data_IF_433003185915
#
_entry.id   IF_433003185915
#
_cell.length_a   1.000
_cell.length_b   1.000
_cell.length_c   1.000
_cell.angle_alpha   90.00
_cell.angle_beta   90.00
_cell.angle_gamma   90.00
#
_symmetry.space_group_name_H-M   'P 1'
#
loop_
_entity.id
_entity.type
_entity.pdbx_description
1 polymer ?
#
# COMPACT_ATOMS: atom_id res chain seq x y z
N UNK A 1 -14.79 -6.91 -8.10
CA UNK A 1 -14.01 -7.94 -7.96
C UNK A 1 -13.23 -7.28 -6.77
N UNK A 2 -12.24 -6.61 -6.89
CA UNK A 2 -11.27 -6.01 -5.57
C UNK A 2 -11.64 -5.83 -4.30
N UNK A 3 -12.64 -4.53 -4.56
CA UNK A 3 -13.52 -4.23 -3.28
C UNK A 3 -14.77 -5.19 -2.29
N UNK A 4 -14.88 -6.68 -3.46
CA UNK A 4 -15.44 -7.55 -3.41
C UNK A 4 -14.84 -8.13 -2.53
N UNK A 5 -13.99 -8.79 -2.84
CA UNK A 5 -12.08 -9.57 -2.24
C UNK A 5 -11.97 -9.07 -0.58
N UNK A 6 -11.92 -7.11 -0.65
CA UNK A 6 -11.89 -7.14 0.60
C UNK A 6 -13.05 -7.28 1.74
N UNK A 7 -14.20 -6.72 0.95
CA UNK A 7 -15.26 -7.28 2.03
C UNK A 7 -15.10 -8.44 2.67
N UNK A 8 -15.19 -9.49 1.81
CA UNK A 8 -15.40 -11.01 2.15
C UNK A 8 -13.87 -11.19 2.98
N UNK A 9 -13.25 -11.28 3.14
CA UNK A 9 -11.76 -10.28 3.63
C UNK A 9 -11.94 -10.29 5.52
N UNK A 10 -12.67 -9.15 4.91
CA UNK A 10 -13.07 -8.04 6.31
C UNK A 10 -13.84 -8.78 7.36
N UNK A 11 -14.96 -9.20 6.37
CA UNK A 11 -15.71 -9.91 7.25
C UNK A 11 -15.59 -11.65 7.96
N UNK A 12 -14.54 -11.98 6.92
CA UNK A 12 -14.02 -13.49 7.54
C UNK A 12 -13.16 -13.07 9.20
N UNK A 13 -12.25 -12.08 8.42
CA UNK A 13 -11.54 -11.61 9.72
C UNK A 13 -12.51 -11.06 11.30
N UNK A 14 -13.56 -10.42 10.82
CA UNK A 14 -14.13 -10.27 11.95
C UNK A 14 -15.01 -11.09 12.44
N UNK A 15 -15.36 -12.57 11.65
CA UNK A 15 -15.84 -13.32 12.18
C UNK A 15 -15.06 -14.17 12.96
N UNK A 16 -13.87 -14.81 12.35
CA UNK A 16 -12.88 -15.64 13.16
C UNK A 16 -12.29 -14.76 14.46
N UNK A 17 -12.20 -13.15 14.78
CA UNK A 17 -11.78 -13.02 16.34
C UNK A 17 -12.39 -12.92 16.72
N UNK A 18 -13.88 -12.61 16.33
CA UNK A 18 -15.42 -13.21 17.21
C UNK A 18 -15.23 -14.66 17.25
N UNK A 19 -14.52 -15.62 17.45
CA UNK A 19 -14.67 -16.97 17.92
C UNK A 19 -15.62 -17.97 17.04
N UNK A 20 -16.25 -17.49 15.46
CA UNK A 20 -17.48 -17.74 15.38
C UNK A 20 -16.89 -19.25 14.37
N UNK A 21 -15.48 -18.96 14.16
CA UNK A 21 -15.40 -20.29 12.85
C UNK A 21 -13.55 -20.13 12.63
N UNK A 22 -12.72 -20.33 14.08
CA UNK A 22 -11.51 -19.88 13.63
C UNK A 22 -10.81 -21.19 12.91
N UNK A 23 -10.42 -20.47 11.71
CA UNK A 23 -9.18 -21.70 11.10
C UNK A 23 -8.11 -22.29 11.86
N UNK A 24 -7.37 -23.49 11.14
CA UNK A 24 -6.26 -23.84 11.44
C UNK A 24 -5.15 -22.68 11.21
N UNK A 25 -4.24 -22.45 11.94
CA UNK A 25 -3.11 -21.57 11.55
C UNK A 25 -2.50 -21.46 10.30
N UNK A 26 -2.16 -22.75 9.50
CA UNK A 26 -1.88 -23.04 8.38
C UNK A 26 -2.66 -22.52 7.28
N UNK A 27 -4.32 -23.15 7.43
CA UNK A 27 -5.00 -22.62 6.38
C UNK A 27 -5.36 -21.07 6.73
N UNK A 28 -5.43 -20.39 7.87
CA UNK A 28 -5.59 -19.29 7.94
C UNK A 28 -4.44 -18.10 7.32
N UNK A 29 -3.15 -18.18 7.31
CA UNK A 29 -2.01 -18.09 6.70
C UNK A 29 -2.00 -18.03 5.04
N UNK A 30 -2.54 -19.45 4.45
CA UNK A 30 -2.97 -19.21 3.41
C UNK A 30 -3.80 -18.75 2.56
N UNK A 31 -4.79 -18.59 3.22
CA UNK A 31 -5.93 -18.10 2.77
C UNK A 31 -5.33 -16.36 2.63
N UNK A 32 -4.65 -15.61 3.20
CA UNK A 32 -3.91 -14.34 3.43
C UNK A 32 -2.99 -14.02 1.84
N UNK A 33 -2.28 -15.22 1.69
CA UNK A 33 -1.68 -15.71 0.65
C UNK A 33 -2.26 -15.52 -0.48
N UNK A 34 -3.16 -16.38 -0.89
CA UNK A 34 -4.43 -16.57 -2.05
C UNK A 34 -5.13 -15.11 -2.19
N UNK A 35 -5.45 -14.96 -0.95
CA UNK A 35 -6.00 -13.06 -1.22
C UNK A 35 -4.71 -12.36 -1.84
N UNK A 36 -3.80 -12.27 -1.87
CA UNK A 36 -2.97 -11.21 -1.98
C UNK A 36 -2.38 -11.58 -3.64
N UNK A 37 -2.23 -13.30 -3.96
CA UNK A 37 -2.42 -13.68 -5.21
C UNK A 37 -3.74 -13.50 -6.26
N UNK A 38 -5.04 -13.02 -5.71
CA UNK A 38 -5.92 -12.38 -6.32
C UNK A 38 -5.84 -11.52 -6.97
N UNK A 39 -4.95 -10.07 -5.59
CA UNK A 39 -5.18 -8.85 -5.92
C UNK A 39 -3.60 -8.80 -7.15
N UNK A 40 -2.90 -9.29 -7.32
CA UNK A 40 -1.81 -9.74 -8.00
C UNK A 40 -2.60 -10.13 -9.33
N UNK A 41 -3.04 -11.23 -9.66
CA UNK A 41 -3.77 -11.57 -10.57
C UNK A 41 -4.98 -10.26 -11.12
N UNK A 42 -5.91 -10.16 -10.77
CA UNK A 42 -6.41 -8.74 -11.16
C UNK A 42 -5.64 -7.54 -11.67
N UNK A 43 -4.71 -7.53 -10.93
CA UNK A 43 -3.73 -5.84 -11.49
C UNK A 43 -2.89 -6.87 -13.18
N UNK A 44 -2.65 -8.24 -13.03
CA UNK A 44 -1.91 -8.38 -14.23
C UNK A 44 -3.27 -8.60 -15.19
N UNK A 45 -4.41 -9.00 -15.33
CA UNK A 45 -5.55 -9.50 -16.40
C UNK A 45 -5.79 -7.47 -16.60
N UNK A 46 -5.85 -6.40 -15.72
CA UNK A 46 -5.94 -5.12 -16.15
C UNK A 46 -5.02 -4.76 -16.66
N UNK A 47 -3.91 -4.99 -16.77
CA UNK A 47 -2.52 -4.24 -17.51
C UNK A 47 -3.01 -3.84 -18.82
N UNK A 48 -3.69 -5.17 -19.29
CA UNK A 48 -4.02 -5.01 -21.30
C UNK A 48 -5.10 -4.34 -21.55
N UNK A 49 -5.56 -3.26 -20.50
CA UNK A 49 -6.50 -2.21 -20.54
C UNK A 49 -5.91 -0.88 -20.52
N UNK A 50 -4.91 -0.60 -20.09
CA UNK A 50 -3.86 0.43 -19.55
C UNK A 50 -3.47 1.12 -20.59
N UNK A 51 -3.28 2.41 -20.49
CA UNK A 51 -2.86 3.08 -21.52
C UNK A 51 -1.22 3.15 -21.48
N UNK A 52 -0.74 2.98 -22.05
CA UNK A 52 0.93 2.62 -22.18
C UNK A 52 1.56 3.44 -21.50
N UNK A 53 1.00 4.86 -21.01
CA UNK A 53 2.18 5.45 -19.26
C UNK A 53 1.57 4.68 -18.59
N UNK A 54 0.41 4.47 -18.32
CA UNK A 54 -0.32 3.86 -16.95
C UNK A 54 0.06 2.49 -16.70
N UNK A 55 0.61 2.19 -17.80
CA UNK A 55 0.67 0.57 -18.35
C UNK A 55 2.25 0.05 -17.24
N UNK A 56 3.10 1.14 -17.88
CA UNK A 56 4.75 1.20 -17.39
C UNK A 56 4.63 1.13 -15.67
N UNK A 57 3.98 2.04 -15.35
CA UNK A 57 3.76 2.37 -13.84
C UNK A 57 2.99 1.22 -13.34
N UNK A 58 2.13 0.82 -13.68
CA UNK A 58 1.94 -0.72 -13.15
C UNK A 58 2.44 -1.98 -12.86
N UNK A 59 3.56 -2.01 -14.08
CA UNK A 59 4.46 -3.09 -13.89
C UNK A 59 5.10 -2.90 -12.70
N UNK A 60 5.41 -2.00 -12.32
CA UNK A 60 6.46 -1.46 -10.62
C UNK A 60 5.72 -2.05 -9.78
N UNK A 61 4.37 -0.97 -9.80
CA UNK A 61 3.55 -1.61 -8.40
C UNK A 61 2.72 -3.10 -8.58
N UNK A 62 2.20 -3.82 -9.54
CA UNK A 62 2.86 -5.58 -10.20
C UNK A 62 4.46 -5.61 -9.24
N UNK A 63 5.35 -5.74 -9.49
CA UNK A 63 6.72 -5.86 -9.20
C UNK A 63 6.66 -5.38 -7.37
N UNK A 64 6.19 -4.54 -7.00
CA UNK A 64 6.16 -4.16 -5.55
C UNK A 64 5.56 -4.70 -4.80
N UNK A 65 4.14 -5.55 -5.35
CA UNK A 65 3.02 -6.33 -4.77
C UNK A 65 4.01 -7.79 -4.87
N UNK A 66 4.50 -8.37 -5.28
CA UNK A 66 5.33 -9.47 -5.70
C UNK A 66 6.43 -9.50 -4.41
N UNK A 67 6.94 -8.62 -4.21
CA UNK A 67 7.73 -8.33 -2.70
C UNK A 67 7.33 -7.98 -1.77
N UNK A 68 5.80 -7.61 -1.77
CA UNK A 68 4.86 -7.91 -0.56
C UNK A 68 4.28 -9.29 -0.03
N UNK A 69 4.09 -10.03 -1.18
CA UNK A 69 4.03 -11.21 -1.14
C UNK A 69 4.23 -12.00 -0.69
N UNK A 70 5.68 -12.02 -1.48
CA UNK A 70 6.94 -12.46 -0.46
C UNK A 70 6.99 -12.64 0.55
N UNK A 71 7.32 -11.02 0.96
CA UNK A 71 7.11 -11.02 2.77
C UNK A 71 6.40 -11.59 3.31
N UNK A 72 5.05 -11.62 2.72
CA UNK A 72 3.89 -12.15 4.06
C UNK A 72 3.77 -13.36 3.52
N UNK A 73 4.32 -14.32 3.02
CA UNK A 73 4.68 -15.41 2.64
C UNK A 73 6.03 -15.94 4.10
N UNK A 74 7.42 -14.85 4.23
CA UNK A 74 7.86 -15.09 5.10
C UNK A 74 7.51 -14.82 6.36
N UNK A 75 6.53 -13.96 6.66
CA UNK A 75 5.96 -13.42 7.92
C UNK A 75 5.01 -14.84 8.55
N UNK A 76 4.43 -15.42 7.74
CA UNK A 76 3.52 -16.13 7.70
C UNK A 76 3.67 -17.75 8.68
N UNK A 77 3.05 -18.41 9.61
CA UNK A 77 3.47 -19.52 10.22
C UNK A 77 4.09 -20.55 9.62
N UNK A 78 3.46 -20.66 8.22
CA UNK A 78 4.01 -21.51 7.04
C UNK A 78 5.44 -21.67 6.71
N UNK A 79 6.43 -20.43 6.78
CA UNK A 79 7.75 -20.31 6.39
C UNK A 79 8.79 -20.71 6.85
N UNK A 80 8.44 -21.13 8.63
CA UNK A 80 9.53 -21.87 9.24
C UNK A 80 10.47 -20.75 9.70
N UNK A 81 10.57 -19.47 9.41
CA UNK A 81 11.60 -18.89 9.55
C UNK A 81 11.25 -18.31 11.33
N UNK A 82 11.65 -18.39 12.11
CA UNK A 82 11.46 -18.04 13.49
C UNK A 82 12.85 -16.89 14.20
N UNK A 83 13.07 -16.71 15.39
CA UNK A 83 11.62 -16.09 15.78
C UNK A 83 11.16 -14.74 14.87
N UNK A 84 10.29 -14.21 15.19
CA UNK A 84 9.49 -13.13 14.90
C UNK A 84 10.36 -12.04 14.59
N UNK A 85 11.19 -11.75 15.49
CA UNK A 85 12.72 -10.53 14.92
C UNK A 85 13.10 -11.40 13.34
N UNK A 86 13.47 -12.46 13.04
CA UNK A 86 14.04 -13.03 11.88
C UNK A 86 13.07 -12.58 10.85
N UNK A 87 11.87 -12.96 11.21
CA UNK A 87 10.85 -13.05 9.91
C UNK A 87 10.74 -11.28 9.71
N UNK A 88 11.37 -10.27 10.32
CA UNK A 88 10.94 -8.74 10.57
C UNK A 88 11.80 -8.42 10.10
N UNK A 89 13.14 -9.04 9.78
CA UNK A 89 14.24 -8.95 9.58
C UNK A 89 14.16 -8.76 7.68
N UNK A 90 13.54 -9.66 7.09
CA UNK A 90 13.05 -10.05 5.96
C UNK A 90 12.14 -9.20 5.49
N UNK A 91 10.95 -8.65 6.48
CA UNK A 91 10.04 -8.05 5.81
C UNK A 91 10.32 -6.59 5.75
N UNK A 92 11.47 -5.97 6.40
CA UNK A 92 12.32 -4.81 6.26
C UNK A 92 12.74 -4.96 4.81
N UNK A 93 13.33 -5.61 4.19
CA UNK A 93 13.49 -6.08 2.82
C UNK A 93 12.78 -6.08 1.62
N UNK A 94 11.85 -6.85 1.79
CA UNK A 94 10.60 -7.32 0.95
C UNK A 94 9.79 -6.32 0.83
N UNK A 95 9.17 -5.58 2.30
CA UNK A 95 8.57 -4.75 2.13
C UNK A 95 9.29 -4.02 1.94
N UNK A 96 10.29 -3.70 2.36
CA UNK A 96 11.50 -2.37 1.48
C UNK A 96 11.20 -2.14 0.08
N UNK A 97 11.62 -3.31 -0.71
CA UNK A 97 11.86 -3.04 -2.28
C UNK A 97 10.43 -2.62 -3.17
N UNK A 98 9.23 -3.43 -2.07
CA UNK A 98 7.56 -3.11 -2.41
C UNK A 98 7.08 -1.98 -2.13
N UNK A 99 7.08 -1.47 -0.84
CA UNK A 99 6.94 -0.55 -1.11
C UNK A 99 7.71 0.88 -1.63
N UNK A 100 8.87 1.16 -2.07
CA UNK A 100 10.27 2.03 -2.13
C UNK A 100 9.02 2.18 -4.13
N UNK A 101 8.44 0.89 -4.57
CA UNK A 101 8.18 1.15 -5.99
C UNK A 101 6.68 1.25 -6.03
N UNK A 102 6.24 1.79 -5.05
CA UNK A 102 4.69 2.25 -4.30
C UNK A 102 5.08 3.25 -5.14
N UNK A 103 6.14 4.24 -3.88
CA UNK A 103 6.34 5.62 -3.59
C UNK A 103 6.88 6.18 -5.22
N UNK A 104 7.74 5.35 -6.14
CA UNK A 104 8.12 5.97 -7.01
C UNK A 104 7.21 6.14 -8.31
N UNK A 105 6.34 4.66 -8.23
CA UNK A 105 5.28 4.98 -9.16
C UNK A 105 4.24 6.10 -8.63
N UNK A 106 4.24 5.88 -7.95
CA UNK A 106 3.04 7.16 -7.42
C UNK A 106 3.47 8.81 -7.63
N UNK A 107 4.85 9.12 -7.22
CA UNK A 107 5.86 10.01 -7.51
C UNK A 107 5.45 10.39 -8.89
N UNK A 108 5.59 9.40 -9.99
CA UNK A 108 5.11 9.96 -10.78
C UNK A 108 3.89 9.98 -11.43
N UNK A 109 3.02 9.24 -11.12
CA UNK A 109 1.08 9.70 -11.45
C UNK A 109 1.17 10.95 -10.32
N UNK A 110 1.39 11.43 -9.35
CA UNK A 110 1.05 12.72 -8.57
C UNK A 110 1.90 13.82 -9.08
N UNK A 111 3.53 14.02 -9.56
CA UNK A 111 3.93 15.52 -9.99
C UNK A 111 2.61 16.04 -11.12
N UNK A 112 3.36 15.48 -11.97
CA UNK A 112 2.66 16.01 -13.48
C UNK A 112 0.93 16.95 -13.29
N UNK A 113 0.49 16.07 -12.21
CA UNK A 113 -0.88 16.46 -11.93
C UNK A 113 -0.73 18.27 -11.01
N UNK A 114 0.11 17.85 -9.89
CA UNK A 114 0.44 19.15 -9.62
C UNK A 114 1.28 19.83 -9.80
N UNK A 115 2.22 19.69 -11.10
CA UNK A 115 2.85 20.69 -11.71
C UNK A 115 2.11 21.58 -12.32
N UNK A 116 1.75 21.25 -13.25
CA UNK A 116 0.06 22.02 -13.83
C UNK A 116 -0.53 22.86 -13.52
N UNK A 117 -0.80 22.76 -11.86
CA UNK A 117 -1.86 23.46 -10.77
C UNK A 117 -0.99 24.48 -10.49
N UNK A 118 0.23 24.36 -10.32
CA UNK A 118 1.08 25.71 -9.91
C UNK A 118 0.53 26.44 -8.32
N UNK A 119 -0.08 26.06 -7.35
CA UNK A 119 -0.84 26.45 -6.46
C UNK A 119 -0.49 26.00 -5.02
N UNK A 120 -0.77 26.59 -3.92
CA UNK A 120 -0.59 26.01 -2.37
C UNK A 120 -0.37 25.11 -2.30
N UNK A 121 -0.83 23.94 -2.88
CA UNK A 121 -0.96 22.66 -2.81
C UNK A 121 0.36 22.34 -3.05
N UNK A 122 1.09 22.87 -4.40
CA UNK A 122 2.19 22.45 -4.69
C UNK A 122 3.21 23.03 -4.15
N UNK A 123 3.32 24.09 -3.04
CA UNK A 123 4.02 24.91 -2.57
C UNK A 123 3.97 24.26 -1.31
N UNK A 124 3.00 23.58 -0.78
CA UNK A 124 3.35 23.19 0.54
C UNK A 124 3.29 21.62 0.68
N UNK A 125 3.60 21.07 -0.95
CA UNK A 125 3.95 19.94 -0.70
C UNK A 125 4.81 19.40 0.48
N UNK A 126 5.88 19.56 0.32
CA UNK A 126 6.91 19.13 1.37
C UNK A 126 6.93 19.55 2.92
N UNK A 127 6.15 20.79 2.73
CA UNK A 127 5.02 20.55 4.71
C UNK A 127 4.39 19.27 4.70
N UNK A 128 3.55 19.25 3.96
CA UNK A 128 3.32 17.87 4.19
C UNK A 128 3.98 16.64 4.86
N UNK A 129 5.10 16.35 4.14
CA UNK A 129 5.39 15.61 3.79
C UNK A 129 6.59 15.67 5.33
N UNK A 130 6.70 17.08 5.13
CA UNK A 130 7.67 17.16 6.77
C UNK A 130 6.68 16.87 8.24
N UNK A 131 5.48 17.02 7.84
CA UNK A 131 4.56 16.68 8.95
C UNK A 131 3.98 15.61 9.29
N UNK A 132 4.27 14.21 8.35
CA UNK A 132 4.20 12.76 7.79
C UNK A 132 5.64 12.50 8.99
N UNK A 133 6.64 13.31 8.17
CA UNK A 133 7.89 12.70 8.93
C UNK A 133 7.86 12.74 10.59
N UNK A 134 7.22 13.71 10.91
CA UNK A 134 7.50 14.33 12.53
C UNK A 134 6.53 13.46 13.41
N UNK A 135 5.34 12.92 12.69
CA UNK A 135 4.54 11.98 13.11
C UNK A 135 4.33 10.88 13.25
N UNK A 136 5.44 10.38 11.85
CA UNK A 136 5.66 8.97 11.99
C UNK A 136 7.07 8.63 12.92
N UNK A 137 8.09 9.36 12.62
CA UNK A 137 8.97 9.62 13.91
C UNK A 137 8.84 9.57 15.28
N UNK A 138 7.98 10.44 15.90
CA UNK A 138 6.85 10.38 17.19
C UNK A 138 6.17 9.05 17.41
N UNK A 139 5.59 8.28 16.35
CA UNK A 139 5.13 7.71 16.32
C UNK A 139 6.24 5.74 16.40
N UNK A 140 7.19 6.19 15.55
CA UNK A 140 8.08 5.16 15.91
C UNK A 140 8.57 5.23 17.56
N UNK A 141 9.23 6.10 17.75
CA UNK A 141 9.83 6.39 18.52
C UNK A 141 8.92 5.96 20.16
N UNK A 142 8.25 5.84 20.30
CA UNK A 142 7.08 5.64 21.34
C UNK A 142 6.66 4.22 21.04
N UNK A 143 5.95 3.79 19.94
CA UNK A 143 5.66 2.69 19.65
C UNK A 143 6.47 1.19 19.30
N UNK A 144 7.67 1.45 18.33
CA UNK A 144 8.49 0.55 17.89
C UNK A 144 9.62 0.24 18.78
N UNK A 145 10.20 1.98 18.69
CA UNK A 145 11.87 2.18 19.14
C UNK A 145 11.82 1.03 20.74
N UNK A 146 10.91 0.86 21.47
CA UNK A 146 11.32 0.34 22.69
C UNK A 146 11.18 -1.62 22.43
N UNK A 147 10.39 -1.95 21.22
CA UNK A 147 10.20 -3.27 21.13
C UNK A 147 11.92 -3.80 20.24
N UNK A 148 12.02 -3.02 19.66
CA UNK A 148 13.45 -3.24 18.73
C UNK A 148 14.74 -2.71 19.15
N UNK A 149 14.84 -1.85 20.18
CA UNK A 149 15.22 -1.49 21.01
C UNK A 149 16.88 -3.01 21.48
N UNK A 150 17.59 -2.68 20.91
CA UNK A 150 19.27 -3.60 21.18
C UNK A 150 19.58 -4.61 20.25
N UNK A 151 17.77 -4.86 19.31
CA UNK A 151 18.67 -5.28 17.80
C UNK A 151 18.90 -3.67 16.55
N UNK A 152 19.94 -3.70 16.68
CA UNK A 152 20.64 -2.37 15.40
C UNK A 152 19.71 -2.89 14.27
N UNK A 153 19.72 -3.75 13.51
CA UNK A 153 19.64 -3.77 12.41
C UNK A 153 18.01 -3.07 12.39
N UNK A 154 17.08 -4.14 12.91
CA UNK A 154 15.63 -3.56 13.43
C UNK A 154 15.84 -2.19 13.69
N UNK A 155 16.45 -1.48 14.59
CA UNK A 155 15.93 -0.55 14.93
C UNK A 155 16.48 0.32 14.11
N UNK A 156 17.49 0.02 13.61
CA UNK A 156 17.96 1.29 12.35
C UNK A 156 17.14 1.14 10.69
N UNK A 157 17.12 -0.03 10.40
CA UNK A 157 16.21 -0.23 9.54
C UNK A 157 14.87 0.29 9.92
N UNK A 158 14.27 -0.28 10.67
CA UNK A 158 12.69 0.21 10.88
C UNK A 158 12.46 1.94 10.73
N UNK A 159 13.23 2.46 11.50
CA UNK A 159 13.19 3.79 11.43
C UNK A 159 13.74 4.58 10.54
N UNK A 160 14.84 4.11 9.55
CA UNK A 160 14.87 4.76 7.88
C UNK A 160 13.62 4.48 7.06
N UNK A 161 13.45 3.41 7.42
CA UNK A 161 12.20 2.92 6.33
C UNK A 161 11.21 3.65 7.00
N UNK A 162 10.71 4.01 8.08
CA UNK A 162 9.37 4.79 8.47
C UNK A 162 9.71 6.37 8.62
N UNK A 163 11.23 6.75 8.36
CA UNK A 163 11.21 8.60 7.94
C UNK A 163 11.37 8.28 6.51
N UNK A 164 11.73 7.36 5.95
CA UNK A 164 11.30 7.87 4.15
C UNK A 164 10.48 7.43 3.59
N UNK A 165 10.06 6.21 3.16
CA UNK A 165 9.39 5.33 2.62
C UNK A 165 8.03 5.36 3.15
N UNK A 166 7.91 5.30 4.05
CA UNK A 166 6.14 5.31 4.88
C UNK A 166 5.88 7.41 4.76
N UNK A 167 6.68 7.91 5.39
CA UNK A 167 6.16 9.08 5.11
C UNK A 167 6.19 9.75 3.67
N UNK A 168 6.75 9.44 2.86
CA UNK A 168 6.74 9.66 1.63
C UNK A 168 5.87 8.68 0.73
N UNK A 169 5.22 7.90 1.08
CA UNK A 169 3.96 6.94 0.33
C UNK A 169 2.98 7.59 1.21
N UNK A 170 2.43 8.02 2.32
CA UNK A 170 1.41 8.88 2.69
C UNK A 170 1.80 10.74 2.04
N UNK A 171 2.79 11.17 2.08
CA UNK A 171 2.84 12.28 1.91
C UNK A 171 2.62 12.19 0.03
N UNK A 172 3.01 11.75 -0.48
CA UNK A 172 2.49 10.84 -1.34
C UNK A 172 1.14 11.08 -2.29
N UNK A 173 0.35 10.03 -1.60
CA UNK A 173 -0.94 10.07 -1.17
C UNK A 173 -1.61 11.17 -0.73
N UNK A 174 -1.60 11.87 -0.07
CA UNK A 174 -2.64 13.23 -0.18
C UNK A 174 -1.67 14.54 -1.17
N UNK A 175 -0.98 14.17 -1.41
CA UNK A 175 -0.35 15.04 -2.40
C UNK A 175 -1.68 14.66 -3.63
N UNK A 176 -1.67 13.45 -4.14
CA UNK A 176 -2.74 12.97 -5.29
C UNK A 176 -3.67 13.18 -5.32
N UNK A 177 -4.30 13.10 -4.19
CA UNK A 177 -5.95 13.04 -3.83
C UNK A 177 -5.94 14.42 -3.71
N UNK A 178 -5.16 15.85 -2.94
CA UNK A 178 -5.36 17.02 -3.54
C UNK A 178 -5.23 17.42 -5.13
N UNK A 179 -4.00 16.73 -5.50
CA UNK A 179 -3.76 17.06 -7.24
C UNK A 179 -4.85 17.01 -7.88
N UNK A 180 -5.62 15.99 -7.28
CA UNK A 180 -7.01 15.87 -7.90
C UNK A 180 -8.61 15.86 -7.66
N UNK A 181 -8.32 17.57 -6.89
CA UNK A 181 -9.49 18.46 -6.38
C UNK A 181 -10.21 17.10 -5.47
N UNK A 182 -9.74 16.73 -4.65
CA UNK A 182 -10.05 15.84 -3.48
C UNK A 182 -11.23 15.05 -3.82
N UNK A 183 -11.02 14.60 -5.14
CA UNK A 183 -11.93 13.59 -6.06
C UNK A 183 -11.95 12.53 -5.25
N UNK A 184 -13.60 11.90 -5.35
CA UNK A 184 -14.26 10.49 -4.83
C UNK A 184 -13.20 9.33 -5.39
N UNK A 185 -12.77 8.87 -6.92
CA UNK A 185 -11.88 8.18 -7.36
C UNK A 185 -10.09 7.98 -6.45
N UNK A 186 -9.91 9.41 -6.32
CA UNK A 186 -8.90 9.25 -5.66
C UNK A 186 -8.60 9.13 -4.09
N UNK A 187 -9.56 9.18 -3.71
CA UNK A 187 -9.75 8.99 -2.05
C UNK A 187 -9.04 7.41 -1.27
N UNK A 188 -9.51 6.40 -2.16
CA UNK A 188 -9.80 4.85 -2.16
C UNK A 188 -7.63 4.58 -2.05
N UNK A 189 -6.90 5.45 -3.33
CA UNK A 189 -5.89 5.26 -3.05
C UNK A 189 -4.77 6.26 -1.94
N UNK A 190 -5.50 7.54 -1.34
CA UNK A 190 -5.06 7.79 -0.29
C UNK A 190 -5.19 7.27 0.72
N UNK A 191 -6.21 6.72 1.30
CA UNK A 191 -7.15 5.68 2.43
C UNK A 191 -5.68 4.28 2.42
N UNK A 192 -5.51 3.53 1.54
CA UNK A 192 -4.92 2.32 1.06
C UNK A 192 -3.60 3.21 1.28
N UNK A 193 -2.53 3.86 0.65
CA UNK A 193 -1.69 4.43 1.08
C UNK A 193 -1.43 4.86 2.36
N UNK A 194 -2.40 5.17 3.19
CA UNK A 194 -2.41 5.67 4.38
C UNK A 194 -2.17 4.09 5.41
N UNK A 195 -2.88 3.47 5.41
CA UNK A 195 -3.03 2.08 5.65
C UNK A 195 -2.27 1.29 5.60
N UNK A 196 -1.21 1.30 5.01
CA UNK A 196 -0.08 0.48 4.74
C UNK A 196 1.00 0.77 5.40
N UNK A 197 1.42 2.01 6.25
CA UNK A 197 2.17 2.19 6.78
C UNK A 197 1.71 2.10 8.43
N UNK A 198 0.44 2.61 9.10
CA UNK A 198 -0.30 2.07 9.74
C UNK A 198 0.05 0.39 9.99
N UNK A 199 -0.03 -0.12 9.21
CA UNK A 199 -0.40 -1.27 9.14
C UNK A 199 0.79 -2.53 9.98
N UNK A 200 2.44 -1.85 9.14
CA UNK A 200 3.61 -2.19 9.53
C UNK A 200 3.75 -1.35 10.90
N UNK A 201 3.51 -0.04 11.56
CA UNK A 201 3.61 0.44 12.35
C UNK A 201 3.00 -0.22 14.00
N UNK A 202 1.72 -1.00 13.29
CA UNK A 202 1.02 -1.83 13.93
C UNK A 202 1.29 -3.29 14.68
N UNK A 203 2.00 -3.58 13.32
CA UNK A 203 2.89 -5.14 13.45
C UNK A 203 4.41 -4.92 14.19
N UNK A 204 4.92 -3.83 14.33
CA UNK A 204 6.15 -3.83 14.58
C UNK A 204 5.45 -3.36 16.43
N UNK A 205 4.52 -2.45 16.63
CA UNK A 205 4.36 -2.67 17.77
C UNK A 205 3.72 -3.87 18.45
N UNK A 206 2.62 -4.49 17.96
CA UNK A 206 2.31 -5.52 18.55
C UNK A 206 3.03 -6.93 18.16
N UNK A 207 3.86 -7.87 17.59
CA UNK A 207 4.66 -8.61 17.41
C UNK A 207 5.91 -8.28 18.19
N UNK A 208 6.33 -7.56 18.42
CA UNK A 208 8.04 -6.99 19.34
C UNK A 208 7.29 -6.21 20.73
N UNK A 209 6.46 -7.06 21.46
CA UNK A 209 6.08 -6.60 22.56
C UNK A 209 7.48 -6.68 23.36
N UNK A 210 7.79 -5.88 24.28
CA UNK A 210 9.01 -5.96 25.28
C UNK A 210 9.14 -7.43 25.95
N UNK A 211 10.04 -8.31 25.85
CA UNK A 211 10.56 -9.39 26.17
C UNK A 211 9.15 -10.50 25.56
N UNK A 212 9.14 -10.55 24.33
CA UNK A 212 7.99 -11.28 23.73
C UNK A 212 9.16 -11.47 22.00
N UNK A 213 9.05 -12.76 22.16
CA UNK A 213 9.74 -13.22 20.58
C UNK A 213 9.11 -14.14 19.94
N UNK A 214 7.61 -14.19 20.15
CA UNK A 214 7.16 -15.47 19.94
C UNK A 214 7.59 -15.91 18.52
N UNK A 215 7.13 -17.39 17.91
CA UNK A 215 7.56 -17.36 16.44
C UNK A 215 6.30 -17.22 15.53
N UNK A 216 5.27 -16.77 16.57
CA UNK A 216 4.11 -16.57 15.53
C UNK A 216 3.30 -14.91 16.81
N UNK A 217 2.56 -14.22 16.06
CA UNK A 217 1.78 -13.36 16.45
C UNK A 217 0.80 -13.93 16.85
N UNK A 218 -0.01 -13.05 18.38
CA UNK A 218 -1.27 -13.31 18.88
C UNK A 218 -2.47 -13.39 17.37
N UNK A 219 -3.48 -14.34 17.55
CA UNK A 219 -4.60 -14.20 16.47
C UNK A 219 -4.88 -12.83 16.21
N UNK A 220 -5.70 -12.64 17.31
CA UNK A 220 -6.28 -11.15 16.84
C UNK A 220 -5.06 -9.81 16.45
N UNK A 221 -4.13 -9.97 16.97
CA UNK A 221 -3.41 -8.98 16.68
C UNK A 221 -2.55 -8.96 14.78
N UNK A 222 -2.45 -10.39 14.85
CA UNK A 222 -2.86 -10.40 13.15
C UNK A 222 -3.92 -10.31 12.47
N UNK A 223 -5.15 -10.59 13.02
CA UNK A 223 -6.29 -10.32 12.22
C UNK A 223 -6.42 -8.67 11.63
N UNK A 224 -6.14 -7.81 13.17
CA UNK A 224 -6.30 -6.70 13.04
C UNK A 224 -5.50 -5.88 12.01
N UNK A 225 -4.29 -6.37 12.43
CA UNK A 225 -2.64 -5.99 11.13
C UNK A 225 -3.57 -6.43 9.88
N UNK A 226 -3.88 -7.73 9.57
CA UNK A 226 -4.31 -7.72 8.12
C UNK A 226 -5.64 -6.89 7.48
N UNK A 227 -6.36 -6.73 7.79
CA UNK A 227 -7.47 -5.72 7.83
C UNK A 227 -7.29 -4.20 7.37
N UNK A 228 -5.80 -3.98 8.11
CA UNK A 228 -4.87 -2.72 7.51
C UNK A 228 -4.49 -2.94 6.22
N UNK A 229 -3.32 -3.94 6.62
CA UNK A 229 -3.06 -4.24 5.41
C UNK A 229 -3.64 -4.32 4.18
N UNK A 230 -3.91 -5.56 4.08
CA UNK A 230 -4.94 -6.20 2.93
C UNK A 230 -5.65 -4.94 2.12
N UNK A 231 -6.76 -4.35 3.15
CA UNK A 231 -7.53 -2.93 3.34
C UNK A 231 -6.37 -1.63 2.35
N UNK A 232 -5.41 -1.48 3.16
CA UNK A 232 -4.31 -0.76 2.13
C UNK A 232 -3.62 -1.42 0.67
N UNK A 233 -3.02 -2.97 0.66
CA UNK A 233 -3.21 -3.18 -0.78
C UNK A 233 -4.30 -3.10 -1.69
N UNK A 234 -5.58 -3.29 -1.54
CA UNK A 234 -6.60 -3.63 -2.60
C UNK A 234 -7.06 -2.01 -2.82
N UNK A 235 -6.93 -1.04 -1.63
CA UNK A 235 -7.51 0.20 -2.09
C UNK A 235 -6.12 0.83 -2.63
N UNK A 236 -5.05 0.83 -2.64
CA UNK A 236 -4.13 1.06 -3.33
C UNK A 236 -4.48 0.30 -4.46
N UNK A 237 -4.46 -0.62 -5.30
CA UNK A 237 -4.73 -1.22 -6.30
C UNK A 237 -5.74 -0.76 -7.03
N UNK A 238 -6.28 0.20 -6.62
CA UNK A 238 -7.24 1.41 -7.69
C UNK A 238 -6.35 2.26 -8.33
N UNK A 239 -5.18 2.60 -7.99
CA UNK A 239 -4.70 3.97 -8.60
C UNK A 239 -4.62 3.95 -10.21
N UNK A 240 -3.89 2.86 -10.99
CA UNK A 240 -3.88 2.62 -12.32
C UNK A 240 -5.30 2.87 -12.91
N UNK A 241 -6.62 2.47 -12.48
CA UNK A 241 -7.43 2.44 -12.34
C UNK A 241 -7.89 4.16 -12.19
N UNK A 242 -8.20 4.74 -11.25
CA UNK A 242 -8.12 6.28 -11.53
C UNK A 242 -7.29 6.99 -12.44
N UNK A 243 -5.69 6.76 -12.72
CA UNK A 243 -5.13 7.38 -13.66
C UNK A 243 -5.28 6.50 -15.31
N UNK A 244 -6.30 5.90 -15.34
CA UNK A 244 -6.44 5.44 -16.58
C UNK A 244 -7.68 6.42 -17.26
N UNK A 245 -8.67 6.25 -16.36
CA UNK A 245 -9.63 7.03 -16.22
C UNK A 245 -9.46 8.43 -15.86
N UNK A 246 -8.33 9.03 -15.83
CA UNK A 246 -8.18 10.25 -16.10
C UNK A 246 -7.21 10.26 -17.64
N UNK A 247 -6.72 9.62 -18.20
CA UNK A 247 -6.23 9.39 -19.67
C UNK A 247 -7.03 9.80 -20.71
N UNK A 248 -7.84 8.50 -20.09
CA UNK A 248 -9.17 8.70 -21.52
C UNK A 248 -9.82 9.76 -21.89
N UNK A 249 -9.99 10.68 -20.67
CA UNK A 249 -10.63 11.68 -20.87
C UNK A 249 -9.56 13.02 -21.19
N UNK A 250 -8.64 13.34 -21.17
CA UNK A 250 -7.39 13.96 -21.46
C UNK A 250 -6.96 13.35 -23.19
N UNK A 251 -7.15 12.34 -23.59
CA UNK A 251 -7.32 12.00 -24.75
C UNK A 251 -8.20 12.46 -25.58
N UNK A 252 -8.30 13.84 -27.00
CA UNK A 252 -9.01 14.26 -27.50
C UNK A 252 -9.55 13.39 -28.00
N UNK A 253 -11.06 13.18 -28.50
CA UNK A 253 -12.08 12.38 -29.09
C UNK A 253 -11.60 12.84 -30.73
N UNK A 254 -10.45 12.70 -31.63
CA UNK A 254 -10.09 12.15 -32.59
C UNK A 254 -10.22 10.56 -33.20
N UNK A 255 -11.55 10.08 -33.36
CA UNK A 255 -11.65 9.27 -34.15
C UNK A 255 -10.61 9.07 -35.74
N UNK A 256 -10.25 8.21 -36.25
CA UNK A 256 -10.07 8.14 -37.60
C UNK A 256 -11.09 8.50 -38.89
N UNK A 257 -11.25 10.20 -38.69
CA UNK A 257 -11.74 10.80 -39.39
C UNK A 257 -11.89 12.49 -39.12
N UNK A 258 -11.34 13.34 -39.42
CA UNK A 258 -11.91 14.50 -39.61
C UNK A 258 -13.17 15.40 -39.84
N UNK A 259 -14.02 14.42 -38.98
CA UNK A 259 -15.15 15.59 -39.22
C UNK A 259 -15.84 15.54 -38.04
N UNK A 260 -15.49 17.06 -37.82
CA UNK A 260 -16.32 17.69 -36.71
C UNK A 260 -18.04 17.59 -36.88
N UNK A 261 -18.72 17.19 -36.10
CA UNK A 261 -20.19 17.21 -36.41
C UNK A 261 -20.82 18.69 -36.31
N UNK A 262 -20.15 19.73 -36.28
CA UNK A 262 -20.13 20.77 -37.09
C UNK A 262 -20.06 21.27 -38.41
N UNK A 263 -20.20 21.01 -39.47
CA UNK A 263 -20.22 21.13 -40.40
C UNK A 263 -19.64 21.95 -41.12
N UNK A 264 -17.92 22.61 -40.73
CA UNK A 264 -17.53 23.68 -40.93
C UNK A 264 -16.35 23.43 -41.68
N UNK A 265 -16.06 23.25 -42.73
CA UNK A 265 -14.69 23.24 -43.29
C UNK A 265 -13.77 24.74 -43.51
N UNK A 266 -12.70 24.69 -42.59
CA UNK A 266 -11.80 25.55 -43.04
C UNK A 266 -10.42 25.49 -44.22
#
# INVERSE_FOLDING_TARGET
MLLSTLALSVIAEVLWMGHISRPPTTIYHLWHIALMLVVLGVRLAYQKHLAPRVARYTRLLIAGMVFCTAGDVINSAISGVEPITRKLFFAIFLFGAGYSLYVFALYHFALPVLRERGGIGYRLRWVVVAVTALANMAGWASYVRPGVAGNRFLEVGSFIFNLTIYSLLIGLCVWYFWGRRLSLPALPVMVGGALLPISDLYLFHTWLAPDQNPAVPVFEFYAANWILYFGGQVLFALLPACENASAQVAAPAYGPAGIREDGAVQ
#
